data_IF_021670702891
#
_entry.id   IF_021670702891
#
_cell.length_a   1.000
_cell.length_b   1.000
_cell.length_c   1.000
_cell.angle_alpha   90.00
_cell.angle_beta   90.00
_cell.angle_gamma   90.00
#
_symmetry.space_group_name_H-M   'P 1'
#
loop_
_entity.id
_entity.type
_entity.pdbx_description
1 polymer ?
#
# COMPACT_ATOMS: atom_id res chain seq x y z
N UNK A 1 23.92 -1.90 -5.01
CA UNK A 1 23.79 -2.30 -6.44
C UNK A 1 23.40 -1.62 -7.53
N UNK A 2 23.76 -1.84 -8.45
CA UNK A 2 23.13 -0.93 -9.73
C UNK A 2 22.11 -1.59 -9.94
N UNK A 3 20.53 -1.98 -9.89
CA UNK A 3 19.37 -1.87 -10.51
C UNK A 3 19.08 -1.81 -11.40
N UNK A 4 18.51 -2.43 -12.56
CA UNK A 4 18.37 -1.86 -13.60
C UNK A 4 16.75 -1.49 -13.73
N UNK A 5 17.17 0.02 -14.26
CA UNK A 5 15.85 0.88 -14.04
C UNK A 5 14.99 0.50 -15.28
N UNK A 6 14.05 0.07 -15.38
CA UNK A 6 13.00 -0.53 -16.04
C UNK A 6 11.70 -0.23 -16.39
N UNK A 7 11.42 0.68 -15.74
CA UNK A 7 10.20 1.31 -15.28
C UNK A 7 10.24 3.03 -16.16
N UNK A 8 11.17 2.96 -17.04
CA UNK A 8 11.00 4.52 -18.12
C UNK A 8 10.20 4.00 -19.27
N UNK A 9 9.21 4.91 -19.46
CA UNK A 9 8.04 4.59 -20.74
C UNK A 9 7.45 3.37 -20.99
N UNK A 10 6.96 2.94 -19.84
CA UNK A 10 6.34 1.89 -20.09
C UNK A 10 5.04 1.96 -20.82
N UNK A 11 4.54 0.92 -21.24
CA UNK A 11 3.46 0.78 -21.99
C UNK A 11 2.29 0.16 -21.10
N UNK A 12 1.36 0.35 -20.63
CA UNK A 12 0.58 0.07 -19.56
C UNK A 12 -0.57 -1.17 -20.58
N UNK A 13 -0.37 -1.64 -21.70
CA UNK A 13 -0.99 -2.84 -22.03
C UNK A 13 -0.09 -4.00 -22.19
N UNK A 14 1.06 -3.85 -21.59
CA UNK A 14 2.31 -4.74 -21.20
C UNK A 14 1.68 -5.71 -19.85
N UNK A 15 1.64 -6.92 -20.13
CA UNK A 15 1.28 -7.37 -18.77
C UNK A 15 2.39 -7.74 -17.55
N UNK A 16 3.58 -7.05 -17.78
CA UNK A 16 4.64 -6.58 -16.97
C UNK A 16 4.53 -5.71 -16.65
N UNK A 17 3.94 -4.53 -17.22
CA UNK A 17 4.43 -3.24 -16.52
C UNK A 17 3.96 -2.95 -15.21
N UNK A 18 2.37 -3.22 -14.41
CA UNK A 18 2.56 -3.45 -13.41
C UNK A 18 3.59 -3.26 -12.40
N UNK A 19 4.35 -4.61 -12.74
CA UNK A 19 5.80 -5.11 -11.72
C UNK A 19 6.87 -4.51 -11.93
N UNK A 20 6.99 -3.91 -13.49
CA UNK A 20 7.97 -3.12 -14.06
C UNK A 20 8.08 -1.73 -13.15
N UNK A 21 6.78 -1.09 -13.25
CA UNK A 21 6.58 -0.28 -12.08
C UNK A 21 7.11 -0.08 -10.85
N UNK A 22 7.55 -1.24 -10.14
CA UNK A 22 7.86 -1.97 -9.00
C UNK A 22 9.34 -1.56 -8.47
N UNK A 23 9.84 -1.37 -9.96
CA UNK A 23 11.17 -1.81 -10.19
C UNK A 23 11.71 -3.18 -10.04
N UNK A 24 10.56 -4.55 -10.08
CA UNK A 24 10.84 -6.42 -10.29
C UNK A 24 10.11 -6.78 -11.79
N UNK A 25 11.59 -7.30 -12.18
CA UNK A 25 11.20 -8.09 -13.20
C UNK A 25 12.08 -7.05 -14.24
N UNK A 26 12.66 -6.47 -14.38
CA UNK A 26 13.25 -5.44 -15.05
C UNK A 26 14.79 -6.58 -16.20
N UNK A 27 15.10 -7.77 -15.28
CA UNK A 27 16.08 -8.83 -16.28
C UNK A 27 15.82 -10.05 -15.74
N UNK A 28 16.28 -11.18 -16.71
CA UNK A 28 16.51 -11.95 -16.22
C UNK A 28 17.71 -12.26 -15.55
N UNK A 29 18.37 -11.19 -15.18
CA UNK A 29 19.95 -11.47 -14.33
C UNK A 29 19.45 -10.54 -13.14
N UNK A 30 19.57 -11.93 -12.22
CA UNK A 30 19.18 -11.67 -10.76
C UNK A 30 20.23 -10.70 -10.02
N UNK A 31 21.55 -10.58 -10.50
CA UNK A 31 22.55 -9.55 -10.05
C UNK A 31 21.97 -8.09 -10.67
N UNK A 32 20.96 -7.67 -11.28
CA UNK A 32 20.71 -6.34 -12.49
C UNK A 32 19.16 -5.87 -11.89
N UNK A 33 18.61 -7.11 -11.20
CA UNK A 33 17.05 -7.18 -10.85
C UNK A 33 16.34 -8.39 -10.48
N UNK A 34 15.77 -7.96 -9.77
CA UNK A 34 14.73 -8.95 -8.72
C UNK A 34 13.80 -9.74 -9.57
N UNK A 35 14.08 -11.19 -9.81
CA UNK A 35 13.14 -11.93 -10.72
C UNK A 35 12.15 -12.37 -10.15
N UNK A 36 11.33 -12.04 -10.73
CA UNK A 36 9.59 -12.51 -10.38
C UNK A 36 9.02 -13.81 -11.20
N UNK A 37 8.21 -14.15 -10.63
CA UNK A 37 7.17 -15.61 -11.73
C UNK A 37 5.93 -15.24 -10.90
N UNK A 38 5.19 -16.10 -11.17
CA UNK A 38 4.34 -16.24 -10.87
C UNK A 38 2.89 -14.82 -11.02
N UNK A 39 3.61 -13.89 -11.91
CA UNK A 39 2.94 -12.65 -11.51
C UNK A 39 1.62 -12.50 -11.83
N UNK A 40 0.65 -11.74 -11.20
CA UNK A 40 -0.99 -11.93 -11.10
C UNK A 40 -1.44 -10.70 -11.30
N UNK A 41 -2.05 -9.83 -12.16
CA UNK A 41 -2.48 -8.64 -11.89
C UNK A 41 -4.06 -8.70 -12.63
N UNK A 42 -5.08 -8.14 -11.20
CA UNK A 42 -6.66 -8.22 -11.65
C UNK A 42 -6.97 -7.13 -11.44
N UNK A 43 -7.29 -6.26 -12.53
CA UNK A 43 -8.06 -4.98 -12.55
C UNK A 43 -9.22 -4.71 -14.01
N UNK A 44 -10.29 -5.56 -14.31
CA UNK A 44 -10.93 -5.57 -15.45
C UNK A 44 -11.04 -4.18 -15.70
N UNK A 45 -11.46 -3.12 -15.05
CA UNK A 45 -11.65 -2.06 -15.34
C UNK A 45 -9.80 -0.88 -15.55
N UNK A 46 -9.69 -0.78 -16.93
CA UNK A 46 -8.23 -0.20 -17.43
C UNK A 46 -8.19 1.24 -16.98
N UNK A 47 -9.08 1.82 -16.47
CA UNK A 47 -9.52 3.72 -15.49
C UNK A 47 -9.10 3.08 -14.53
N UNK A 48 -9.02 1.80 -13.39
CA UNK A 48 -8.77 1.69 -12.11
C UNK A 48 -7.40 1.71 -11.81
N UNK A 49 -5.90 1.64 -12.57
CA UNK A 49 -5.12 2.13 -12.17
C UNK A 49 -4.40 2.68 -13.48
N UNK A 50 -3.32 3.08 -13.14
CA UNK A 50 -1.98 4.28 -13.49
C UNK A 50 -0.71 3.88 -13.45
N UNK A 51 0.27 3.92 -14.77
CA UNK A 51 1.73 4.26 -13.84
C UNK A 51 1.83 5.39 -13.98
N UNK A 52 2.73 6.02 -13.16
CA UNK A 52 3.40 7.50 -13.06
C UNK A 52 4.42 7.71 -12.61
N UNK A 53 4.89 9.18 -12.88
CA UNK A 53 5.90 10.11 -12.50
C UNK A 53 5.58 10.83 -11.52
N UNK A 54 4.63 11.04 -11.04
CA UNK A 54 4.12 11.65 -9.50
C UNK A 54 2.29 11.84 -9.77
N UNK A 55 1.92 12.22 -8.86
CA UNK A 55 0.60 12.37 -8.16
C UNK A 55 0.36 13.46 -7.33
N UNK A 56 -0.70 14.34 -7.73
CA UNK A 56 -0.91 15.58 -7.55
C UNK A 56 -0.01 16.44 -8.38
N UNK A 57 -0.27 17.92 -7.44
CA UNK A 57 0.46 19.02 -7.81
C UNK A 57 1.48 19.44 -6.83
N UNK A 58 1.02 18.94 -5.39
CA UNK A 58 2.01 19.76 -4.22
C UNK A 58 3.21 19.39 -4.78
N UNK A 59 4.53 20.43 -4.53
CA UNK A 59 5.63 20.42 -4.90
C UNK A 59 6.85 20.70 -3.36
N UNK A 60 6.81 19.68 -3.10
CA UNK A 60 7.65 20.08 -1.43
C UNK A 60 8.93 21.23 -1.50
N UNK A 61 8.90 21.84 -0.83
CA UNK A 61 9.63 23.27 -0.89
C UNK A 61 11.58 22.74 -0.73
N UNK A 62 11.49 21.66 0.15
CA UNK A 62 13.13 20.99 0.46
C UNK A 62 13.23 20.40 -0.58
N UNK A 63 12.64 19.38 -1.28
CA UNK A 63 12.89 19.18 -2.78
C UNK A 63 12.80 19.27 -3.74
N UNK A 64 11.94 20.32 -3.97
CA UNK A 64 11.78 20.95 -5.24
C UNK A 64 11.20 19.95 -6.08
N UNK A 65 10.44 18.62 -5.69
CA UNK A 65 10.04 17.37 -6.10
C UNK A 65 8.69 17.35 -6.17
N UNK A 66 7.49 16.61 -6.62
CA UNK A 66 6.64 16.58 -5.94
C UNK A 66 6.04 15.51 -4.80
N UNK A 67 5.59 15.75 -4.23
CA UNK A 67 5.28 14.79 -2.95
C UNK A 67 5.38 12.90 -3.03
N UNK A 68 4.60 13.23 -4.26
CA UNK A 68 4.64 11.77 -4.41
C UNK A 68 5.13 11.51 -5.67
N UNK A 69 6.12 11.67 -5.73
CA UNK A 69 6.96 11.04 -7.14
C UNK A 69 7.46 9.95 -6.38
N UNK A 70 8.07 9.29 -7.84
CA UNK A 70 8.38 8.00 -7.33
C UNK A 70 9.37 7.28 -6.46
N UNK A 71 9.39 7.13 -5.56
CA UNK A 71 10.71 6.41 -4.52
C UNK A 71 11.97 5.63 -4.74
N UNK A 72 11.81 5.05 -5.97
CA UNK A 72 12.44 4.83 -7.00
C UNK A 72 12.47 5.07 -8.29
N UNK A 73 13.45 4.57 -9.17
CA UNK A 73 13.29 4.49 -10.72
C UNK A 73 12.78 5.99 -11.07
N UNK A 74 11.49 5.69 -12.08
CA UNK A 74 10.90 6.65 -12.68
C UNK A 74 9.39 6.46 -13.12
N UNK A 75 9.03 5.72 -11.99
CA UNK A 75 7.54 5.69 -12.21
C UNK A 75 6.88 4.39 -10.87
N UNK A 76 6.12 4.83 -10.06
CA UNK A 76 5.51 4.08 -9.28
C UNK A 76 3.57 3.40 -10.05
N UNK A 77 3.24 2.42 -9.69
CA UNK A 77 1.65 2.07 -9.87
C UNK A 77 0.88 2.83 -8.89
N UNK A 78 -0.08 3.28 -9.38
CA UNK A 78 -1.31 3.86 -8.74
C UNK A 78 -2.98 2.65 -8.84
N UNK A 79 -3.25 2.53 -7.87
CA UNK A 79 -4.29 1.73 -7.99
C UNK A 79 -5.92 2.40 -7.37
N UNK A 80 -6.83 2.19 -7.89
CA UNK A 80 -7.54 3.02 -7.27
C UNK A 80 -9.41 2.04 -6.85
N UNK A 81 -10.17 1.78 -5.83
CA UNK A 81 -11.28 1.40 -5.77
C UNK A 81 -12.59 2.23 -6.98
N UNK A 82 -12.19 3.04 -7.63
CA UNK A 82 -13.41 3.32 -8.58
C UNK A 82 -11.67 4.23 -9.73
N UNK A 83 -12.37 5.21 -10.26
CA UNK A 83 -11.42 5.03 -11.83
C UNK A 83 -10.25 6.89 -11.57
N UNK A 84 -8.93 6.80 -11.79
CA UNK A 84 -7.88 7.63 -12.07
C UNK A 84 -7.77 7.87 -13.48
N UNK A 85 -7.63 9.27 -13.53
CA UNK A 85 -7.58 10.00 -14.60
C UNK A 85 -6.45 9.31 -15.39
N UNK A 86 -5.63 9.21 -17.11
CA UNK A 86 -4.71 9.20 -17.31
C UNK A 86 -4.08 10.22 -16.87
N UNK A 87 -2.32 9.55 -16.52
CA UNK A 87 -1.26 10.72 -16.55
C UNK A 87 -1.39 11.73 -17.63
N UNK A 88 -0.80 12.89 -17.51
CA UNK A 88 -0.67 14.09 -18.49
C UNK A 88 0.72 13.78 -18.93
N UNK A 89 1.41 14.56 -20.20
CA UNK A 89 2.20 14.69 -21.42
C UNK A 89 3.63 14.82 -20.26
N UNK A 90 3.67 14.72 -18.91
CA UNK A 90 4.93 14.56 -18.09
C UNK A 90 4.85 13.21 -17.14
N UNK A 91 3.75 12.64 -17.52
CA UNK A 91 3.68 11.36 -16.57
C UNK A 91 3.46 11.09 -15.40
N UNK A 92 2.59 12.80 -14.74
CA UNK A 92 1.58 13.08 -13.76
C UNK A 92 0.10 12.29 -13.83
N UNK A 93 -0.09 12.01 -13.08
CA UNK A 93 -1.70 12.09 -12.49
C UNK A 93 -2.40 13.52 -11.90
N UNK A 94 -3.12 13.95 -12.54
CA UNK A 94 -3.78 15.24 -11.81
C UNK A 94 -5.08 15.36 -12.08
N UNK A 95 -5.86 14.97 -10.74
CA UNK A 95 -7.63 14.96 -10.92
C UNK A 95 -7.80 15.78 -10.77
N UNK A 96 -9.30 16.60 -10.85
CA UNK A 96 -10.42 17.85 -10.68
C UNK A 96 -10.51 17.47 -8.77
N UNK A 97 -10.53 18.46 -8.40
CA UNK A 97 -11.24 18.83 -7.05
C UNK A 97 -12.44 17.78 -7.03
N UNK A 98 -12.67 16.99 -5.83
CA UNK A 98 -13.92 16.67 -6.08
C UNK A 98 -14.29 15.38 -6.58
N UNK A 99 -13.04 15.02 -7.80
CA UNK A 99 -13.26 13.86 -8.70
C UNK A 99 -13.19 12.46 -7.76
N UNK A 100 -13.13 12.48 -7.18
CA UNK A 100 -12.69 10.91 -6.45
C UNK A 100 -13.98 10.98 -5.31
N UNK A 101 -14.97 11.87 -5.28
CA UNK A 101 -16.37 11.65 -4.55
C UNK A 101 -17.60 10.87 -4.99
N UNK A 102 -17.30 10.47 -6.04
CA UNK A 102 -18.35 9.89 -6.75
C UNK A 102 -18.23 8.75 -7.65
N UNK A 103 -17.39 7.93 -7.41
CA UNK A 103 -17.02 7.07 -7.81
C UNK A 103 -18.06 5.70 -9.03
N UNK A 104 -18.46 5.32 -7.97
CA UNK A 104 -19.50 3.96 -8.28
C UNK A 104 -18.75 3.03 -8.52
N UNK A 105 -19.83 1.37 -8.72
CA UNK A 105 -18.52 0.17 -9.41
C UNK A 105 -17.81 0.67 -10.86
N UNK A 106 -16.99 0.19 -10.28
CA UNK A 106 -15.92 0.68 -11.86
C UNK A 106 -15.88 -1.06 -12.65
N UNK A 107 -16.49 -1.98 -12.11
CA UNK A 107 -16.63 -3.30 -12.86
C UNK A 107 -15.17 -4.16 -12.37
N UNK A 108 -14.79 -3.86 -11.24
CA UNK A 108 -13.66 -4.65 -10.82
C UNK A 108 -14.54 -5.46 -10.14
N UNK A 109 -14.28 -7.11 -9.31
CA UNK A 109 -15.26 -7.92 -8.56
C UNK A 109 -15.70 -7.22 -7.31
N UNK A 110 -16.80 -7.60 -6.96
CA UNK A 110 -17.82 -7.62 -5.83
C UNK A 110 -17.75 -8.64 -4.98
N UNK A 111 -16.81 -9.82 -4.69
CA UNK A 111 -17.65 -10.89 -4.00
C UNK A 111 -16.41 -10.90 -2.92
N UNK A 112 -16.92 -11.85 -1.91
CA UNK A 112 -16.58 -11.50 -0.72
C UNK A 112 -15.06 -12.78 -0.62
N UNK A 113 -14.76 -12.86 -1.61
CA UNK A 113 -13.48 -13.26 -1.77
C UNK A 113 -12.10 -12.60 -1.78
N UNK A 114 -11.32 -12.95 -0.97
CA UNK A 114 -9.72 -12.82 -1.41
C UNK A 114 -8.61 -13.28 -2.52
N UNK A 115 -8.14 -12.84 -2.71
CA UNK A 115 -7.32 -13.72 -4.12
C UNK A 115 -6.48 -14.76 -3.40
N UNK A 116 -6.34 -15.84 -3.62
CA UNK A 116 -5.67 -17.04 -3.57
C UNK A 116 -4.77 -17.06 -3.30
N UNK A 117 -4.44 -17.00 -1.91
CA UNK A 117 -3.53 -17.49 -0.90
C UNK A 117 -3.53 -16.16 0.51
N UNK A 118 -4.42 -15.51 0.40
CA UNK A 118 -4.50 -14.51 1.60
C UNK A 118 -6.36 -15.55 2.18
N UNK A 119 -6.42 -14.64 3.47
CA UNK A 119 -7.23 -15.28 4.58
C UNK A 119 -7.49 -14.32 5.35
N UNK A 120 -8.72 -13.99 5.90
CA UNK A 120 -9.51 -13.29 7.16
C UNK A 120 -9.87 -14.05 8.13
N UNK A 121 -9.39 -15.68 8.20
CA UNK A 121 -9.29 -16.24 8.85
C UNK A 121 -8.20 -16.01 10.19
N UNK A 122 -9.01 -15.73 11.45
CA UNK A 122 -7.99 -15.33 12.44
C UNK A 122 -7.21 -16.57 12.70
N UNK A 123 -5.57 -16.52 12.28
CA UNK A 123 -4.57 -17.50 12.63
C UNK A 123 -3.94 -16.99 14.21
N UNK A 124 -3.50 -15.90 14.35
CA UNK A 124 -2.57 -15.50 15.64
C UNK A 124 -3.31 -16.07 16.75
N UNK A 125 -2.93 -16.83 17.47
CA UNK A 125 -3.06 -17.03 18.69
C UNK A 125 -4.81 -17.36 18.77
N UNK A 126 -5.41 -17.92 17.41
CA UNK A 126 -6.95 -18.32 17.55
C UNK A 126 -7.25 -17.15 17.79
N UNK A 127 -6.71 -15.99 17.19
CA UNK A 127 -7.71 -14.94 17.32
C UNK A 127 -7.93 -13.68 18.46
N UNK A 128 -7.10 -14.57 19.82
CA UNK A 128 -7.24 -13.82 20.99
C UNK A 128 -6.43 -12.28 21.40
N UNK A 129 -5.81 -12.10 19.38
CA UNK A 129 -5.26 -10.70 19.55
C UNK A 129 -3.83 -10.38 19.85
N UNK A 130 -2.97 -9.36 19.81
CA UNK A 130 -1.79 -8.97 20.77
C UNK A 130 -0.74 -9.98 20.46
N UNK A 131 -0.84 -10.65 19.50
CA UNK A 131 0.43 -11.65 19.55
C UNK A 131 0.85 -12.41 17.57
N UNK A 132 0.90 -11.27 17.11
CA UNK A 132 0.98 -11.49 15.31
C UNK A 132 2.31 -12.58 15.37
N UNK A 133 2.34 -13.99 14.26
CA UNK A 133 2.88 -14.63 14.60
C UNK A 133 2.87 -16.33 15.44
N UNK A 134 2.38 -16.41 15.91
CA UNK A 134 2.03 -16.80 17.34
C UNK A 134 0.96 -18.22 16.56
N UNK A 135 1.48 -19.72 16.18
CA UNK A 135 0.78 -20.64 15.63
C UNK A 135 0.51 -20.84 14.27
N UNK A 136 1.14 -19.71 13.77
CA UNK A 136 1.00 -19.27 12.07
C UNK A 136 0.42 -20.67 11.73
N UNK A 137 -0.41 -20.61 9.84
CA UNK A 137 -0.30 -21.50 9.32
C UNK A 137 -1.08 -21.25 7.98
N UNK A 138 -0.66 -21.89 6.38
CA UNK A 138 -0.61 -21.14 5.15
C UNK A 138 -2.42 -20.94 4.79
N UNK A 139 -3.16 -21.24 5.67
CA UNK A 139 -4.97 -20.92 5.64
C UNK A 139 -5.63 -19.46 6.66
N UNK A 140 -4.32 -19.20 7.35
CA UNK A 140 -4.62 -18.49 8.49
C UNK A 140 -4.37 -16.92 8.46
N UNK A 141 -4.60 -16.00 8.77
CA UNK A 141 -3.93 -14.74 8.75
C UNK A 141 -2.83 -14.68 10.01
N UNK A 142 -1.72 -14.61 9.71
CA UNK A 142 -0.94 -14.35 11.25
C UNK A 142 -0.62 -13.35 11.76
N UNK A 143 -0.91 -12.22 10.85
CA UNK A 143 -1.51 -10.62 11.48
C UNK A 143 -2.62 -10.53 12.35
N UNK A 144 -3.68 -11.32 12.85
CA UNK A 144 -4.66 -10.87 13.19
C UNK A 144 -5.44 -9.69 13.26
N UNK A 145 -5.35 -9.02 11.85
CA UNK A 145 -5.61 -7.97 11.36
C UNK A 145 -6.74 -7.53 11.12
N UNK A 146 -7.02 -9.16 9.85
CA UNK A 146 -7.95 -8.49 8.96
C UNK A 146 -9.63 -9.02 9.38
N UNK A 147 -10.09 -9.63 10.20
CA UNK A 147 -11.25 -10.47 10.63
C UNK A 147 -12.03 -9.14 11.19
N UNK A 148 -11.57 -8.46 12.13
CA UNK A 148 -12.36 -7.50 12.95
C UNK A 148 -12.91 -6.49 11.80
N UNK A 149 -11.88 -6.22 10.87
CA UNK A 149 -12.27 -5.16 9.49
C UNK A 149 -12.91 -5.43 8.47
N UNK A 150 -12.39 -6.74 8.21
CA UNK A 150 -13.08 -7.62 7.50
C UNK A 150 -15.03 -7.52 7.58
N UNK A 151 -14.86 -7.55 9.36
CA UNK A 151 -16.59 -8.05 9.62
C UNK A 151 -17.35 -7.06 9.81
N UNK A 152 -16.18 -5.76 9.64
CA UNK A 152 -17.30 -4.08 10.23
C UNK A 152 -17.71 -4.01 8.46
N UNK A 153 -16.93 -3.97 7.53
CA UNK A 153 -17.13 -3.72 6.04
C UNK A 153 -17.98 -4.50 5.50
N UNK A 154 -18.77 -5.41 6.84
CA UNK A 154 -20.28 -6.55 6.04
C UNK A 154 -19.81 -7.63 5.64
N UNK A 155 -18.15 -8.02 5.42
CA UNK A 155 -17.47 -9.21 4.64
C UNK A 155 -18.16 -8.76 2.75
N UNK A 156 -18.05 -7.53 2.52
CA UNK A 156 -18.64 -6.63 1.22
C UNK A 156 -17.44 -5.98 0.45
N UNK A 157 -16.59 -6.85 0.30
CA UNK A 157 -15.60 -5.88 -0.65
C UNK A 157 -15.58 -5.71 -2.03
N UNK A 158 -15.84 -4.35 -2.55
CA UNK A 158 -16.27 -4.19 -3.56
C UNK A 158 -15.14 -3.34 -4.53
N UNK A 159 -15.31 -3.68 -6.11
CA UNK A 159 -14.73 -2.92 -6.75
C UNK A 159 -12.76 -3.26 -6.67
N UNK A 160 -12.82 -4.69 -6.54
CA UNK A 160 -11.35 -5.06 -6.04
C UNK A 160 -10.25 -5.28 -7.03
N UNK A 161 -9.45 -4.94 -6.26
CA UNK A 161 -8.22 -4.76 -8.00
C UNK A 161 -6.30 -5.31 -6.69
N UNK A 162 -5.99 -5.94 -7.69
CA UNK A 162 -4.61 -6.39 -7.10
C UNK A 162 -3.79 -7.26 -7.70
N UNK A 163 -2.58 -7.02 -7.32
CA UNK A 163 -1.05 -7.71 -7.84
C UNK A 163 -0.78 -8.99 -6.82
N UNK A 164 0.18 -9.53 -7.21
CA UNK A 164 0.80 -10.64 -6.46
C UNK A 164 1.98 -11.40 -7.84
N UNK A 165 3.17 -11.38 -6.94
CA UNK A 165 4.30 -12.08 -7.75
C UNK A 165 4.93 -12.85 -6.84
N UNK A 166 5.88 -13.57 -7.04
CA UNK A 166 6.94 -14.44 -6.57
C UNK A 166 8.13 -14.27 -7.06
N UNK A 167 9.14 -14.73 -5.88
CA UNK A 167 10.58 -14.40 -6.16
C UNK A 167 11.05 -15.36 -4.90
N UNK A 168 12.29 -15.83 -5.68
CA UNK A 168 13.14 -16.84 -4.67
C UNK A 168 14.37 -15.86 -4.25
N UNK A 169 14.39 -15.40 -2.69
CA UNK A 169 15.23 -14.78 -1.81
C UNK A 169 16.66 -14.85 -2.14
N UNK A 170 17.07 -14.21 -3.14
CA UNK A 170 19.03 -14.10 -3.04
C UNK A 170 19.94 -14.53 -2.06
N UNK A 171 20.93 -14.98 -2.14
CA UNK A 171 21.62 -15.54 -0.46
C UNK A 171 22.58 -13.60 -0.60
N UNK A 172 22.72 -13.70 0.61
CA UNK A 172 23.26 -12.30 1.10
C UNK A 172 21.95 -11.52 1.15
N UNK A 173 20.85 -11.76 1.28
CA UNK A 173 19.17 -10.61 1.43
C UNK A 173 19.08 -11.67 2.68
N UNK A 174 18.73 -10.33 3.38
CA UNK A 174 18.40 -10.60 4.89
C UNK A 174 16.71 -10.23 5.35
N UNK A 175 16.48 -8.90 4.39
CA UNK A 175 15.06 -7.83 4.57
C UNK A 175 14.93 -7.66 3.44
N UNK A 176 13.74 -7.05 3.18
CA UNK A 176 13.57 -6.28 2.31
C UNK A 176 12.17 -4.93 2.27
N UNK A 177 12.39 -4.00 1.28
CA UNK A 177 11.60 -2.71 1.65
C UNK A 177 10.34 -2.73 0.44
N UNK A 178 9.53 -2.62 1.01
CA UNK A 178 8.36 -1.98 -0.02
C UNK A 178 7.24 -1.40 0.49
N UNK A 179 6.60 0.61 -0.53
CA UNK A 179 6.46 1.16 -0.20
C UNK A 179 5.34 1.91 -0.53
N UNK A 180 3.86 2.69 0.42
CA UNK A 180 3.02 2.53 -0.36
C UNK A 180 2.27 4.51 0.41
N UNK A 181 1.50 5.14 -0.38
CA UNK A 181 0.74 5.99 0.10
C UNK A 181 -1.02 5.90 -0.09
N UNK A 182 -1.45 5.71 0.94
CA UNK A 182 -2.84 5.75 1.17
C UNK A 182 -4.00 7.18 1.16
N UNK A 183 -4.99 6.76 0.18
CA UNK A 183 -5.59 8.06 -0.04
C UNK A 183 -7.14 7.64 -0.31
N UNK A 184 -8.05 8.09 0.77
CA UNK A 184 -9.69 7.65 0.63
C UNK A 184 -10.65 9.18 0.64
N UNK A 185 -11.44 8.91 0.10
CA UNK A 185 -13.10 10.23 0.18
C UNK A 185 -13.65 9.83 1.39
N UNK A 186 -13.21 8.54 2.14
CA UNK A 186 -14.30 7.88 3.35
C UNK A 186 -14.54 8.98 4.31
N UNK A 187 -13.10 10.00 4.58
CA UNK A 187 -12.95 10.67 5.82
C UNK A 187 -13.75 12.28 4.92
N UNK A 188 -13.94 12.89 6.13
CA UNK A 188 -13.86 12.64 7.84
C UNK A 188 -15.08 12.06 7.74
N UNK A 189 -16.58 11.54 6.57
CA UNK A 189 -18.07 11.72 7.61
C UNK A 189 -17.84 10.54 7.87
N UNK A 190 -16.92 8.90 7.18
CA UNK A 190 -17.15 7.81 7.44
C UNK A 190 -16.10 6.88 8.68
N UNK A 191 -14.96 8.19 8.72
CA UNK A 191 -14.04 7.48 9.68
C UNK A 191 -14.82 6.39 10.55
N UNK A 192 -14.17 5.46 11.12
CA UNK A 192 -14.25 4.63 12.17
C UNK A 192 -16.11 4.07 11.99
N UNK A 193 -16.32 3.48 10.50
CA UNK A 193 -17.62 2.76 9.90
C UNK A 193 -17.78 1.59 9.46
N UNK A 194 -18.43 1.36 8.97
CA UNK A 194 -18.39 0.02 8.03
C UNK A 194 -17.51 0.15 6.48
N UNK A 195 -17.50 1.55 6.24
CA UNK A 195 -17.00 2.15 4.79
C UNK A 195 -15.79 2.32 5.10
N UNK A 196 -14.96 1.17 5.71
CA UNK A 196 -13.60 1.36 6.17
C UNK A 196 -12.66 0.64 4.83
N UNK A 197 -12.14 1.30 4.20
CA UNK A 197 -11.81 0.87 2.88
C UNK A 197 -10.25 0.14 3.10
N UNK A 198 -9.84 -0.90 2.29
CA UNK A 198 -8.83 -1.94 3.16
C UNK A 198 -7.46 -1.70 1.90
N UNK A 199 -6.20 -1.39 2.43
CA UNK A 199 -5.18 -1.48 1.29
C UNK A 199 -4.58 -2.78 2.73
N UNK A 200 -4.14 -4.10 1.87
CA UNK A 200 -4.02 -5.02 2.32
C UNK A 200 -2.52 -5.62 1.64
N UNK A 201 -1.47 -5.55 1.77
CA UNK A 201 -0.08 -5.88 1.56
C UNK A 201 0.13 -7.21 2.43
N UNK A 202 -0.02 -8.33 1.35
CA UNK A 202 0.40 -9.93 2.37
C UNK A 202 1.74 -10.17 1.63
N UNK A 203 2.11 -10.76 2.88
CA UNK A 203 3.20 -11.77 2.76
C UNK A 203 3.60 -13.36 2.98
N UNK A 204 3.59 -14.23 2.19
CA UNK A 204 4.02 -15.83 2.30
C UNK A 204 4.76 -15.83 1.76
N UNK A 205 5.82 -16.42 3.13
CA UNK A 205 7.40 -16.63 3.44
C UNK A 205 7.13 -18.21 4.00
N UNK A 206 8.36 -18.76 4.43
CA UNK A 206 8.85 -19.62 5.30
C UNK A 206 8.00 -19.84 6.50
N UNK A 207 8.10 -18.56 7.25
CA UNK A 207 7.91 -18.14 8.50
C UNK A 207 6.77 -17.26 8.80
N UNK A 208 6.07 -16.81 8.16
CA UNK A 208 5.34 -15.73 7.71
C UNK A 208 3.85 -15.72 6.63
N UNK A 209 2.50 -15.92 7.31
CA UNK A 209 1.39 -15.73 6.21
C UNK A 209 0.57 -14.67 6.33
N UNK A 210 0.62 -13.51 6.40
CA UNK A 210 0.24 -12.63 7.02
C UNK A 210 0.10 -11.04 5.67
N UNK A 211 -0.93 -9.94 6.57
CA UNK A 211 -0.87 -8.63 6.27
C UNK A 211 0.50 -8.43 6.64
N UNK A 212 1.34 -7.65 6.05
CA UNK A 212 1.91 -7.17 6.98
C UNK A 212 2.00 -5.35 6.55
N UNK A 213 0.75 -4.87 5.90
CA UNK A 213 0.55 -3.32 5.85
C UNK A 213 -0.41 -3.16 7.47
N UNK A 214 0.19 -3.06 8.40
CA UNK A 214 -0.36 -3.18 9.67
C UNK A 214 -0.18 -1.93 10.35
N UNK A 215 -0.65 -1.06 10.80
CA UNK A 215 -0.85 0.19 11.46
C UNK A 215 -1.74 -0.01 12.69
N UNK A 216 -0.95 -0.25 13.87
CA UNK A 216 -1.41 -0.37 15.25
C UNK A 216 -2.11 -1.70 15.28
N UNK A 217 -1.77 -2.94 15.17
CA UNK A 217 -2.45 -4.53 14.81
C UNK A 217 -3.69 -4.31 14.27
N UNK A 218 -3.86 -3.00 13.13
CA UNK A 218 -4.75 -2.94 11.96
C UNK A 218 -4.37 -2.96 10.65
N UNK A 219 -5.44 -3.55 9.73
CA UNK A 219 -4.89 -3.41 8.35
C UNK A 219 -5.09 -1.77 8.03
N UNK A 220 -4.12 -1.33 7.16
CA UNK A 220 -4.44 -0.26 6.65
C UNK A 220 -5.60 0.46 6.00
N UNK A 221 -6.14 1.27 6.74
CA UNK A 221 -7.25 1.91 6.64
C UNK A 221 -7.47 3.54 6.97
N UNK A 222 -8.17 3.75 6.37
CA UNK A 222 -8.49 5.28 6.31
C UNK A 222 -8.35 5.98 8.09
N UNK A 223 -9.15 4.31 9.20
CA UNK A 223 -9.12 4.61 10.56
C UNK A 223 -8.04 4.01 10.75
N UNK A 224 -7.10 3.55 10.94
CA UNK A 224 -5.77 2.81 11.15
C UNK A 224 -5.02 4.23 11.23
N UNK A 225 -5.18 4.88 9.81
CA UNK A 225 -3.99 6.01 9.19
C UNK A 225 -4.47 7.44 10.58
N UNK A 226 -6.02 7.48 10.79
CA UNK A 226 -6.54 8.75 11.97
C UNK A 226 -5.76 9.54 12.90
N UNK A 227 -5.25 8.53 13.50
CA UNK A 227 -4.24 8.83 14.82
C UNK A 227 -2.97 9.40 14.67
N UNK A 228 -3.00 9.34 12.78
CA UNK A 228 -1.17 9.96 12.62
C UNK A 228 -1.82 11.16 11.41
N UNK A 229 -3.08 11.55 11.79
CA UNK A 229 -3.14 12.89 10.81
C UNK A 229 -2.82 14.29 11.41
N UNK A 230 -1.97 15.09 10.36
CA UNK A 230 -1.80 16.52 11.06
C UNK A 230 -3.09 17.33 11.45
N UNK A 231 -2.62 18.11 12.14
CA UNK A 231 -3.78 19.22 12.91
C UNK A 231 -4.06 20.03 12.33
N UNK A 232 -5.59 20.16 11.65
CA UNK A 232 -5.90 20.60 10.73
C UNK A 232 -6.30 22.23 11.67
N UNK A 233 -6.67 23.14 11.18
CA UNK A 233 -7.30 24.58 11.47
C UNK A 233 -8.65 24.41 11.71
N UNK A 234 -9.73 23.39 11.47
CA UNK A 234 -10.74 23.02 10.90
C UNK A 234 -11.19 21.76 11.91
N UNK A 235 -11.78 21.81 13.04
CA UNK A 235 -12.10 20.64 14.34
C UNK A 235 -12.36 19.49 13.68
N UNK A 236 -13.16 19.69 12.74
CA UNK A 236 -13.73 18.16 11.92
C UNK A 236 -12.55 17.59 10.79
N UNK A 237 -11.37 18.62 10.70
CA UNK A 237 -10.54 18.00 9.53
C UNK A 237 -9.11 17.02 10.86
N UNK A 238 -8.78 17.47 11.81
CA UNK A 238 -8.17 17.75 12.57
C UNK A 238 -7.77 16.02 12.93
N UNK A 239 -6.61 15.34 12.89
CA UNK A 239 -6.24 13.96 13.42
C UNK A 239 -5.69 14.26 14.97
N UNK A 240 -5.56 13.52 15.68
CA UNK A 240 -5.10 13.37 16.85
C UNK A 240 -3.00 13.55 17.11
N UNK A 241 -2.59 13.33 16.20
CA UNK A 241 -1.17 13.48 16.26
C UNK A 241 -0.45 14.53 15.33
N UNK A 242 0.73 15.63 15.12
CA UNK A 242 1.39 15.64 13.81
C UNK A 242 1.80 14.59 13.31
N UNK A 243 1.62 13.72 12.45
CA UNK A 243 2.09 12.51 11.75
C UNK A 243 2.11 12.65 10.05
N UNK A 244 2.27 11.73 9.68
CA UNK A 244 2.10 11.37 7.89
C UNK A 244 1.12 12.08 6.95
N UNK A 245 -0.13 11.65 7.70
CA UNK A 245 -1.49 11.89 7.07
C UNK A 245 -1.37 13.39 6.83
N UNK A 246 -2.27 13.43 5.75
CA UNK A 246 -2.47 15.34 5.39
C UNK A 246 -4.36 15.06 5.45
N UNK A 247 -4.92 15.98 5.65
CA UNK A 247 -6.31 16.06 5.72
C UNK A 247 -6.95 17.31 4.81
N UNK A 248 -8.46 17.62 4.57
CA UNK A 248 -9.13 18.14 4.12
C UNK A 248 -8.58 18.78 3.02
N UNK A 249 -8.10 20.59 3.15
CA UNK A 249 -7.53 21.27 2.12
C UNK A 249 -5.83 21.13 2.01
N UNK A 250 -5.24 20.24 2.80
CA UNK A 250 -3.84 20.48 2.64
C UNK A 250 -3.38 20.54 1.49
N UNK A 251 -2.26 21.18 1.33
CA UNK A 251 -1.65 21.36 0.27
C UNK A 251 -1.17 20.32 -1.15
N UNK A 252 -0.69 19.41 -0.27
CA UNK A 252 -0.23 18.00 -0.06
C UNK A 252 -1.20 16.97 -0.96
N UNK A 253 -2.91 17.12 -0.74
CA UNK A 253 -3.64 16.87 -1.60
C UNK A 253 -4.36 17.28 -2.39
N UNK A 254 -3.63 18.89 -2.82
CA UNK A 254 -4.00 19.81 -4.66
C UNK A 254 -3.60 18.30 -5.58
N UNK A 255 -5.00 18.89 -6.74
CA UNK A 255 -4.71 17.95 -7.41
C UNK A 255 -4.69 16.12 -7.50
N UNK A 256 -4.94 15.70 -6.32
CA UNK A 256 -4.98 14.33 -5.81
C UNK A 256 -6.77 13.78 -5.96
N UNK A 257 -7.40 14.64 -6.37
CA UNK A 257 -8.97 14.28 -6.24
C UNK A 257 -9.38 14.46 -4.80
N UNK A 258 -8.85 13.74 -3.80
CA UNK A 258 -8.93 13.63 -3.18
C UNK A 258 -8.85 15.11 -1.53
N UNK A 259 -8.97 16.33 -2.07
CA UNK A 259 -9.21 17.52 -1.63
C UNK A 259 -10.63 17.44 -1.01
N UNK A 260 -10.24 18.07 0.41
CA UNK A 260 -11.39 17.80 1.26
C UNK A 260 -11.67 16.40 2.09
N UNK A 261 -10.81 15.10 2.21
CA UNK A 261 -10.43 14.16 1.97
C UNK A 261 -9.43 14.12 3.22
N UNK A 262 -8.33 12.66 2.97
CA UNK A 262 -7.43 12.18 2.76
C UNK A 262 -6.43 11.48 1.99
N UNK A 263 -5.22 11.78 2.76
CA UNK A 263 -4.10 10.75 2.65
C UNK A 263 -3.05 10.59 3.26
N UNK A 264 -1.98 9.88 2.62
CA UNK A 264 -0.10 9.88 3.49
C UNK A 264 0.58 10.11 3.15
N UNK A 265 1.19 10.62 3.13
CA UNK A 265 2.33 10.26 3.12
C UNK A 265 3.34 8.99 2.43
N UNK A 266 4.26 8.43 1.85
CA UNK A 266 4.74 7.31 1.48
C UNK A 266 5.62 6.64 2.77
N UNK A 267 4.61 5.64 3.16
CA UNK A 267 4.93 4.95 3.87
C UNK A 267 5.69 3.95 3.69
N UNK A 268 6.40 3.15 4.69
CA UNK A 268 7.40 2.21 4.17
C UNK A 268 7.36 0.92 5.47
N UNK A 269 7.69 -0.71 4.90
CA UNK A 269 7.31 -1.51 5.30
C UNK A 269 8.84 -2.17 5.13
N UNK A 270 9.01 -2.55 6.23
CA UNK A 270 10.18 -3.41 6.30
C UNK A 270 10.23 -5.04 6.55
N UNK A 271 10.64 -5.87 5.87
CA UNK A 271 10.11 -7.17 6.53
C UNK A 271 11.87 -8.02 6.31
N UNK A 272 11.97 -9.04 7.83
CA UNK A 272 13.00 -9.98 7.47
C UNK A 272 12.86 -11.11 6.59
N UNK A 273 13.70 -11.83 6.08
CA UNK A 273 13.27 -12.63 5.43
C UNK A 273 14.31 -13.59 5.11
N UNK A 274 14.64 -15.09 4.95
CA UNK A 274 15.53 -15.88 4.53
C UNK A 274 15.76 -16.41 3.11
N UNK A 275 17.12 -16.23 3.51
CA UNK A 275 17.48 -17.02 1.97
C UNK A 275 17.33 -18.01 1.45
N UNK A 276 17.17 -17.94 0.14
CA UNK A 276 16.62 -19.37 -0.61
C UNK A 276 15.35 -19.76 -0.76
N UNK A 277 14.87 -18.87 0.47
CA UNK A 277 12.80 -18.93 0.15
C UNK A 277 12.69 -18.64 -1.21
N UNK A 278 11.10 -18.95 -1.25
CA UNK A 278 10.24 -18.00 -2.18
C UNK A 278 9.21 -17.53 -1.43
N UNK A 279 9.63 -16.15 -1.71
CA UNK A 279 9.07 -15.23 -1.24
C UNK A 279 7.41 -14.78 -2.17
N UNK A 280 6.10 -14.77 -1.80
CA UNK A 280 5.08 -14.19 -2.59
C UNK A 280 4.29 -13.13 -1.53
N UNK A 281 4.45 -12.02 -2.38
CA UNK A 281 3.35 -11.10 -1.66
C UNK A 281 2.49 -10.60 -2.71
N UNK A 282 1.65 -10.02 -2.26
CA UNK A 282 0.23 -9.86 -2.71
C UNK A 282 -0.23 -8.10 -2.23
N UNK A 283 -0.61 -7.05 -3.13
CA UNK A 283 -1.02 -5.95 -3.06
C UNK A 283 -2.53 -5.98 -3.52
N UNK A 284 -3.60 -5.70 -2.50
CA UNK A 284 -4.94 -6.00 -2.76
C UNK A 284 -5.53 -4.45 -1.97
N UNK A 285 -6.36 -4.09 -3.01
CA UNK A 285 -7.16 -2.39 -2.43
C UNK A 285 -9.22 -3.03 -2.64
N UNK A 286 -9.18 -2.68 -1.42
CA UNK A 286 -11.18 -2.75 -2.15
C UNK A 286 -11.73 -1.76 -1.05
N UNK A 287 -12.94 -1.43 -1.81
CA UNK A 287 -13.95 -0.23 -1.28
C UNK A 287 -14.86 -1.36 -0.05
N UNK A 288 -15.08 -1.03 0.65
CA UNK A 288 -15.70 -1.90 2.01
C UNK A 288 -17.02 -1.52 2.07
N UNK A 289 -18.02 -2.38 2.07
CA UNK A 289 -19.48 -2.08 2.13
C UNK A 289 -20.12 -1.36 1.43
N UNK A 290 -19.96 -0.72 0.50
CA UNK A 290 -20.51 0.18 -0.51
C UNK A 290 -19.50 0.31 -1.72
N UNK A 291 -19.48 1.34 -2.76
CA UNK A 291 -19.18 1.50 -4.06
C UNK A 291 -18.80 3.32 -4.48
N UNK A 292 -19.15 3.57 -3.41
CA UNK A 292 -19.77 5.34 -3.80
C UNK A 292 -18.45 6.12 -3.81
N UNK A 293 -17.65 5.75 -2.42
CA UNK A 293 -16.37 6.94 -2.29
C UNK A 293 -14.75 6.23 -2.76
N UNK A 294 -14.06 6.85 -3.54
CA UNK A 294 -12.84 5.99 -4.12
C UNK A 294 -11.95 6.02 -2.57
N UNK A 295 -10.91 4.66 -2.58
CA UNK A 295 -9.78 4.39 -1.96
C UNK A 295 -8.72 4.67 -3.44
N UNK A 296 -7.54 5.16 -3.25
CA UNK A 296 -6.17 4.98 -3.67
C UNK A 296 -4.70 4.60 -2.81
N UNK A 297 -4.51 3.63 -3.63
CA UNK A 297 -3.05 3.42 -3.38
C UNK A 297 -1.81 4.08 -4.03
N UNK A 298 -0.60 4.57 -4.19
CA UNK A 298 0.20 4.14 -4.59
C UNK A 298 1.39 3.15 -4.12
N UNK A 299 2.02 2.63 -5.01
CA UNK A 299 3.12 1.08 -4.37
C UNK A 299 4.02 1.50 -4.80
N UNK A 300 5.27 1.55 -4.63
CA UNK A 300 6.74 1.67 -5.08
C UNK A 300 7.82 0.97 -4.37
N UNK A 301 9.15 0.78 -4.62
CA UNK A 301 10.23 0.62 -4.04
C UNK A 301 10.23 -0.91 -3.22
N UNK A 302 9.71 -1.81 -4.06
CA UNK A 302 10.55 -3.44 -3.85
C UNK A 302 11.28 -3.54 -4.03
N UNK A 303 12.57 -3.36 -2.80
CA UNK A 303 13.99 -3.88 -2.75
C UNK A 303 14.34 -4.42 -2.16
N UNK A 304 15.63 -5.32 -2.05
CA UNK A 304 16.31 -6.33 -1.65
C UNK A 304 17.15 -5.30 -0.70
N UNK A 305 17.47 -6.01 0.90
CA UNK A 305 18.48 -5.30 1.89
C UNK A 305 19.26 -6.55 1.82
N UNK A 306 20.98 -6.52 2.35
CA UNK A 306 21.81 -7.22 2.98
C UNK A 306 22.04 -7.29 4.48
N UNK A 307 20.91 -6.27 4.54
CA UNK A 307 21.29 -6.19 6.41
C UNK A 307 19.73 -6.61 6.76
N UNK A 308 19.76 -7.25 8.07
CA UNK A 308 18.64 -7.72 8.94
C UNK A 308 17.52 -6.20 9.20
N UNK A 309 16.65 -6.10 8.99
CA UNK A 309 15.55 -5.34 9.48
C UNK A 309 15.83 -5.32 10.95
N UNK A 310 15.63 -4.00 11.77
CA UNK A 310 15.80 -3.80 12.81
C UNK A 310 14.60 -4.48 13.63
N UNK A 311 14.54 -5.01 14.88
CA UNK A 311 13.20 -5.56 15.50
C UNK A 311 12.42 -3.90 16.11
N UNK A 312 11.18 -4.59 16.11
CA UNK A 312 10.24 -3.33 16.13
C UNK A 312 10.45 -3.07 17.57
N UNK A 313 10.69 -4.06 18.92
CA UNK A 313 10.62 -3.90 20.28
C UNK A 313 12.15 -3.32 20.37
N UNK A 314 13.43 -2.92 19.22
CA UNK A 314 14.42 -2.35 19.82
C UNK A 314 14.38 -0.95 19.91
N UNK A 315 14.89 0.09 20.96
CA UNK A 315 15.13 1.16 21.71
C UNK A 315 15.14 2.31 20.36
N UNK A 316 15.99 1.55 18.69
CA UNK A 316 15.95 2.20 17.91
C UNK A 316 14.67 2.49 16.90
N UNK A 317 13.56 1.65 17.75
CA UNK A 317 12.31 1.61 16.66
C UNK A 317 11.27 1.83 17.93
N UNK A 318 11.78 2.21 19.11
CA UNK A 318 10.35 2.77 20.23
C UNK A 318 10.82 4.11 20.56
N UNK A 319 11.62 4.81 19.70
CA UNK A 319 11.93 6.09 20.14
C UNK A 319 11.20 7.42 19.73
N UNK A 320 10.92 8.06 20.06
CA UNK A 320 10.34 9.34 18.92
C UNK A 320 10.48 9.77 17.86
N UNK A 321 11.86 9.56 17.06
CA UNK A 321 12.65 9.33 16.01
C UNK A 321 12.92 7.74 15.21
N UNK A 322 12.05 6.93 14.90
CA UNK A 322 12.20 5.57 14.57
C UNK A 322 13.14 5.36 13.61
N UNK A 323 14.71 4.71 13.67
CA UNK A 323 15.28 3.86 12.52
C UNK A 323 14.74 3.70 11.48
N UNK A 324 14.71 4.51 9.90
CA UNK A 324 13.91 3.91 9.22
C UNK A 324 14.23 2.61 8.64
N UNK A 325 15.19 1.31 9.36
CA UNK A 325 15.23 0.34 9.29
C UNK A 325 14.66 -0.41 10.10
N UNK A 326 13.74 0.10 11.17
CA UNK A 326 12.80 -1.13 11.70
C UNK A 326 12.04 -1.71 10.98
N UNK A 327 11.84 -3.17 11.11
CA UNK A 327 10.96 -4.17 10.79
C UNK A 327 9.21 -3.55 11.19
N UNK A 328 8.42 -3.93 10.37
CA UNK A 328 7.16 -3.66 9.99
C UNK A 328 6.88 -2.25 9.17
N UNK A 329 5.36 -1.63 9.46
CA UNK A 329 4.52 -0.54 8.94
C UNK A 329 6.22 0.84 9.74
N UNK A 330 6.54 1.54 8.95
CA UNK A 330 7.92 3.36 9.37
C UNK A 330 6.91 4.19 9.08
N UNK A 331 5.81 4.82 9.72
CA UNK A 331 5.51 6.20 9.18
C UNK A 331 6.57 6.89 9.45
N UNK A 332 6.12 8.10 8.36
CA UNK A 332 7.21 9.30 8.34
C UNK A 332 6.91 10.08 9.09
N UNK A 333 7.84 11.50 9.42
CA UNK A 333 7.69 12.21 10.83
C UNK A 333 7.91 13.69 10.33
#
# INVERSE_FOLDING_TARGET
ENYIVCDQSLNKNDPMAPFHALGIGCSQDPLESIIVSNTMFQSPDPNAWQIAKGFGTYVDPMTNELIYSPVEGESFIMISSGVVSAPNGQGVITEMNGQQDFNNANGNPDDNSLPAGMSVSVGSNNGNGGTPGMNCAPDLDCSDSLQAQWQLGFSDPNDKIWLSWTTTVPTGVLSYTLQFAYFSSEWPVWFDTQYNDLLIIWESSEDYWGNISVIDDKPTTITALGDYWTVDPNPSCNGDTDGPGYTCNEPQLQGTGFEGHAGSDWISINRPITEGENLRVFVFLADMGDTALATGALIDGFRWNCDECIPADDPLCTGEVPDPNCCGVILPM
#
